data_IF_024708752562
#
_entry.id   IF_024708752562
#
_cell.length_a   1.000
_cell.length_b   1.000
_cell.length_c   1.000
_cell.angle_alpha   90.00
_cell.angle_beta   90.00
_cell.angle_gamma   90.00
#
_symmetry.space_group_name_H-M   'P 1'
#
loop_
_entity.id
_entity.type
_entity.pdbx_description
1 polymer ?
#
# COMPACT_ATOMS: atom_id res chain seq x y z
N UNK A 1 6.77 -4.03 -10.20
CA UNK A 1 7.20 -4.88 -11.54
C UNK A 1 6.61 -3.35 -12.80
N UNK A 2 5.19 -3.78 -12.41
CA UNK A 2 4.59 -2.76 -14.07
C UNK A 2 5.42 -1.47 -14.56
N UNK A 3 6.05 -0.67 -13.45
CA UNK A 3 6.83 -0.02 -13.91
C UNK A 3 8.15 -0.26 -14.49
N UNK A 4 8.96 -0.96 -13.98
CA UNK A 4 10.04 -1.60 -14.61
C UNK A 4 9.75 -2.60 -16.02
N UNK A 5 8.63 -2.84 -16.33
CA UNK A 5 8.26 -3.64 -17.65
C UNK A 5 7.96 -2.32 -18.74
N UNK A 6 7.57 -1.31 -17.99
CA UNK A 6 7.15 -0.39 -19.39
C UNK A 6 8.52 0.34 -19.15
N UNK A 7 9.51 0.29 -18.74
CA UNK A 7 10.71 1.04 -18.73
C UNK A 7 10.22 2.68 -18.35
N UNK A 8 9.16 2.67 -17.63
CA UNK A 8 8.32 4.19 -17.03
C UNK A 8 9.39 4.58 -15.37
N UNK A 9 9.24 5.84 -15.23
CA UNK A 9 9.54 6.58 -14.33
C UNK A 9 8.66 5.76 -12.96
N UNK A 10 9.36 5.44 -11.68
CA UNK A 10 8.43 5.30 -10.67
C UNK A 10 8.51 6.01 -9.58
N UNK A 11 7.13 6.63 -8.77
CA UNK A 11 6.82 7.16 -7.46
C UNK A 11 6.35 6.22 -7.19
N UNK A 12 6.80 5.31 -5.49
CA UNK A 12 6.59 4.52 -4.90
C UNK A 12 6.02 5.53 -3.44
N UNK A 13 4.76 4.94 -2.70
CA UNK A 13 4.07 5.21 -0.92
C UNK A 13 4.25 6.66 -1.26
N UNK A 14 3.42 7.48 -2.53
CA UNK A 14 3.27 9.07 -2.80
C UNK A 14 1.72 8.98 -1.36
N UNK A 15 2.46 10.29 -0.69
CA UNK A 15 1.17 10.97 0.04
C UNK A 15 1.13 12.19 -0.13
N UNK A 16 1.51 12.37 -1.67
CA UNK A 16 1.19 14.26 -1.85
C UNK A 16 1.59 13.63 -3.71
N UNK A 17 0.57 14.26 -4.83
CA UNK A 17 1.02 14.35 -5.84
C UNK A 17 0.20 15.67 -6.29
N UNK A 18 1.26 16.56 -7.09
CA UNK A 18 1.40 17.51 -8.05
C UNK A 18 2.23 17.43 -9.25
N UNK A 19 0.67 17.17 -10.24
CA UNK A 19 1.27 17.29 -11.59
C UNK A 19 1.46 18.64 -12.15
N UNK A 20 2.77 18.56 -13.20
CA UNK A 20 2.97 20.26 -13.60
C UNK A 20 3.62 19.66 -15.06
N UNK A 21 2.88 19.66 -15.99
CA UNK A 21 2.88 19.54 -17.28
C UNK A 21 3.51 18.46 -17.66
N UNK A 22 4.36 18.24 -18.00
CA UNK A 22 5.84 17.05 -18.37
C UNK A 22 5.94 16.31 -17.18
N UNK A 23 5.78 16.49 -15.80
CA UNK A 23 6.59 15.95 -14.43
C UNK A 23 5.70 16.15 -13.38
N UNK A 24 5.42 15.14 -12.69
CA UNK A 24 4.70 15.10 -11.52
C UNK A 24 6.17 15.29 -10.59
N UNK A 25 5.38 16.49 -9.56
CA UNK A 25 6.22 16.22 -7.94
C UNK A 25 5.74 15.51 -6.81
N UNK A 26 5.97 14.49 -6.48
CA UNK A 26 5.58 13.65 -5.44
C UNK A 26 6.27 13.50 -4.31
N UNK A 27 5.55 13.62 -3.33
CA UNK A 27 5.98 13.62 -1.86
C UNK A 27 5.90 12.26 -1.56
N UNK A 28 6.99 11.38 -1.00
CA UNK A 28 7.08 9.87 -0.59
C UNK A 28 7.30 9.76 1.03
N UNK A 29 6.50 8.58 1.41
CA UNK A 29 6.88 8.24 2.67
C UNK A 29 7.71 7.59 2.55
N UNK A 30 8.72 7.54 3.79
CA UNK A 30 10.21 6.69 3.81
C UNK A 30 10.20 6.63 5.27
N UNK A 31 11.07 5.84 5.97
CA UNK A 31 11.36 5.04 6.87
C UNK A 31 11.54 6.50 7.74
N UNK A 32 12.37 7.26 7.66
CA UNK A 32 12.68 8.39 8.16
C UNK A 32 11.83 9.61 8.44
N UNK A 33 11.05 9.60 7.57
CA UNK A 33 9.77 11.09 7.32
C UNK A 33 9.59 10.74 6.03
N UNK A 34 9.76 12.41 5.09
CA UNK A 34 9.05 12.35 3.79
C UNK A 34 10.09 12.55 3.05
N UNK A 35 10.06 12.48 1.61
CA UNK A 35 10.98 12.58 0.78
C UNK A 35 10.17 13.52 -0.21
N UNK A 36 10.44 14.25 -1.30
CA UNK A 36 9.82 15.10 -2.45
C UNK A 36 11.33 14.56 -3.78
N UNK A 37 10.07 13.83 -4.59
CA UNK A 37 11.15 13.65 -5.86
C UNK A 37 10.27 14.11 -6.74
N UNK A 38 11.11 14.64 -8.03
CA UNK A 38 10.44 14.70 -9.27
C UNK A 38 10.11 13.98 -10.40
N UNK A 39 9.21 13.20 -10.75
CA UNK A 39 9.24 12.32 -11.92
C UNK A 39 8.81 12.62 -13.71
N UNK A 40 9.18 12.30 -14.24
CA UNK A 40 8.97 12.97 -16.02
C UNK A 40 7.47 11.87 -16.16
N UNK A 41 6.61 12.40 -16.83
CA UNK A 41 5.57 11.95 -18.04
C UNK A 41 5.80 11.24 -18.36
N UNK A 42 5.47 9.57 -18.92
CA UNK A 42 5.02 9.28 -18.37
C UNK A 42 5.38 8.06 -17.18
N UNK A 43 4.61 8.16 -15.72
CA UNK A 43 5.09 7.87 -14.83
C UNK A 43 3.91 6.52 -14.02
N UNK A 44 4.79 5.67 -13.37
CA UNK A 44 3.76 5.11 -12.34
C UNK A 44 3.93 5.24 -10.74
N UNK A 45 2.73 5.45 -10.69
CA UNK A 45 2.70 5.64 -8.61
C UNK A 45 1.91 4.98 -8.45
N UNK A 46 2.34 4.94 -6.71
CA UNK A 46 2.04 3.87 -5.81
C UNK A 46 1.64 4.93 -4.98
N UNK A 47 0.05 4.93 -4.21
CA UNK A 47 -0.39 5.66 -3.17
C UNK A 47 -0.10 5.15 -2.07
N UNK A 48 0.15 5.78 -0.96
CA UNK A 48 -0.02 5.50 0.73
C UNK A 48 -1.47 6.08 0.78
N UNK A 49 -2.07 5.68 1.89
CA UNK A 49 -2.96 5.59 2.46
C UNK A 49 -3.33 7.14 3.78
N UNK A 50 -2.25 7.94 3.45
CA UNK A 50 -2.08 9.51 4.01
C UNK A 50 -2.31 10.27 2.62
N UNK A 51 -2.17 9.94 1.43
CA UNK A 51 -2.17 10.95 0.26
C UNK A 51 -4.02 11.20 0.00
N UNK A 52 -5.28 10.99 0.61
CA UNK A 52 -6.43 11.35 0.47
C UNK A 52 -7.47 10.65 1.14
N UNK A 53 -8.29 11.48 1.78
CA UNK A 53 -9.39 10.90 2.09
C UNK A 53 -10.31 10.04 1.15
N UNK A 54 -10.65 8.50 0.70
CA UNK A 54 -11.74 8.14 -0.28
C UNK A 54 -13.02 8.63 -0.18
N UNK A 55 -13.62 9.77 -1.01
CA UNK A 55 -15.03 10.61 -0.92
C UNK A 55 -15.87 9.20 -1.05
N UNK A 56 -16.80 9.39 -0.43
CA UNK A 56 -17.96 8.13 -0.55
C UNK A 56 -18.82 8.22 -2.07
N UNK A 57 -19.13 7.26 -2.49
CA UNK A 57 -20.12 7.47 -3.73
C UNK A 57 -21.73 7.91 -2.98
N UNK A 58 -22.06 8.57 -4.11
CA UNK A 58 -23.37 9.20 -3.97
C UNK A 58 -24.20 8.24 -4.56
N UNK A 59 -25.72 8.16 -4.17
CA UNK A 59 -26.66 6.95 -4.77
C UNK A 59 -26.76 7.65 -6.58
N UNK A 60 -26.56 8.59 -6.65
CA UNK A 60 -26.61 9.24 -8.58
C UNK A 60 -25.47 8.94 -8.84
N UNK A 61 -24.53 8.69 -8.68
CA UNK A 61 -23.24 8.39 -9.33
C UNK A 61 -23.35 6.41 -9.33
N UNK A 62 -23.24 6.03 -8.33
CA UNK A 62 -23.83 4.81 -8.44
C UNK A 62 -24.45 4.13 -9.78
N UNK A 63 -25.88 4.92 -9.59
CA UNK A 63 -27.00 4.63 -11.08
C UNK A 63 -25.96 5.18 -12.61
N UNK A 64 -25.38 5.58 -12.59
CA UNK A 64 -24.89 6.13 -13.42
C UNK A 64 -23.41 5.20 -13.92
N UNK A 65 -22.82 4.81 -12.87
CA UNK A 65 -21.48 3.87 -13.07
C UNK A 65 -21.45 2.82 -13.39
N UNK A 66 -23.31 1.96 -13.06
CA UNK A 66 -23.67 0.77 -13.84
C UNK A 66 -24.42 1.03 -15.27
N UNK A 67 -24.47 2.10 -15.78
CA UNK A 67 -24.64 2.36 -17.16
C UNK A 67 -23.19 2.84 -17.87
N UNK A 68 -21.85 2.74 -17.39
CA UNK A 68 -21.15 2.62 -18.23
C UNK A 68 -20.83 1.39 -18.55
N UNK A 69 -20.50 1.46 -20.35
CA UNK A 69 -19.97 -0.01 -20.40
C UNK A 69 -18.41 -0.39 -20.04
N UNK A 70 -18.66 -1.58 -19.63
CA UNK A 70 -17.02 -2.20 -18.66
C UNK A 70 -16.51 -3.27 -20.15
N UNK A 71 -15.57 -2.69 -20.42
CA UNK A 71 -14.99 -4.00 -21.22
C UNK A 71 -14.35 -4.61 -20.63
N UNK A 72 -14.81 -6.30 -20.89
CA UNK A 72 -14.00 -7.63 -20.68
C UNK A 72 -13.18 -7.87 -21.82
N UNK A 73 -11.69 -7.77 -20.61
CA UNK A 73 -10.93 -8.43 -21.62
C UNK A 73 -10.09 -9.62 -20.88
N UNK A 74 -10.09 -10.90 -21.42
CA UNK A 74 -8.95 -11.79 -21.33
C UNK A 74 -7.35 -11.42 -21.31
N UNK A 75 -6.72 -12.55 -20.10
CA UNK A 75 -5.03 -12.05 -20.45
C UNK A 75 -4.88 -12.73 -21.94
N UNK A 76 -5.64 -13.15 -22.56
CA UNK A 76 -5.15 -13.91 -23.77
C UNK A 76 -5.33 -12.74 -24.62
N UNK A 77 -6.87 -11.74 -24.60
CA UNK A 77 -6.95 -11.00 -26.09
C UNK A 77 -5.67 -10.03 -25.29
N UNK A 78 -5.07 -10.13 -24.35
CA UNK A 78 -3.46 -8.92 -24.23
C UNK A 78 -2.55 -9.97 -24.88
N UNK A 79 -2.17 -10.97 -25.05
CA UNK A 79 -1.02 -11.96 -25.25
C UNK A 79 -0.14 -12.14 -23.80
N UNK A 80 -0.73 -12.21 -23.03
CA UNK A 80 -0.17 -12.71 -21.68
C UNK A 80 -0.24 -13.68 -21.15
N UNK A 81 1.11 -14.45 -20.67
CA UNK A 81 0.89 -15.60 -19.83
C UNK A 81 1.08 -15.51 -18.85
N UNK A 82 -0.44 -16.00 -17.83
CA UNK A 82 -0.62 -15.75 -16.74
C UNK A 82 -0.06 -17.26 -15.79
N UNK A 83 1.00 -18.28 -16.04
CA UNK A 83 1.65 -19.37 -15.74
C UNK A 83 2.41 -18.69 -14.48
N UNK A 84 1.97 -19.60 -13.19
CA UNK A 84 2.64 -19.14 -12.34
C UNK A 84 4.04 -19.84 -12.10
N UNK A 85 5.16 -18.38 -11.56
CA UNK A 85 6.44 -18.69 -11.39
C UNK A 85 7.01 -19.19 -10.21
N UNK A 86 4.98 -19.28 -9.01
CA UNK A 86 5.78 -18.99 -7.48
C UNK A 86 5.04 -20.16 -7.11
N UNK A 87 5.19 -21.00 -6.53
CA UNK A 87 4.39 -22.19 -5.42
C UNK A 87 4.25 -22.28 -4.15
N UNK A 88 2.92 -22.63 -3.69
CA UNK A 88 2.55 -22.52 -1.97
C UNK A 88 2.99 -23.97 -1.51
N UNK A 89 3.89 -24.01 -1.01
CA UNK A 89 3.83 -25.47 0.24
C UNK A 89 3.30 -25.21 1.24
N UNK A 90 2.81 -24.67 1.85
CA UNK A 90 1.90 -24.77 3.22
C UNK A 90 1.40 -23.08 3.22
N UNK A 91 0.58 -23.04 4.16
CA UNK A 91 0.07 -21.87 5.06
C UNK A 91 -0.82 -22.31 6.76
N UNK A 92 -0.20 -21.89 7.45
CA UNK A 92 -0.33 -22.00 8.74
C UNK A 92 -0.73 -20.95 9.48
N UNK A 93 -1.42 -20.89 10.58
CA UNK A 93 -1.96 -19.68 11.18
C UNK A 93 -0.57 -18.97 11.50
N UNK A 94 -0.44 -17.82 12.30
CA UNK A 94 0.58 -16.98 13.11
C UNK A 94 0.13 -17.93 14.44
N UNK A 95 1.31 -17.73 15.24
CA UNK A 95 1.15 -18.51 16.66
C UNK A 95 0.14 -17.58 17.74
N UNK A 96 -1.33 -18.47 18.02
CA UNK A 96 -1.61 -17.20 19.20
C UNK A 96 -0.93 -16.75 20.16
N UNK A 97 -0.91 -15.03 20.51
CA UNK A 97 -0.41 -14.36 21.59
C UNK A 97 -0.95 -15.27 22.71
N UNK A 98 0.12 -15.48 23.80
CA UNK A 98 0.13 -16.08 24.90
C UNK A 98 -0.55 -14.83 25.90
N UNK A 99 -1.62 -15.02 26.92
CA UNK A 99 -2.22 -13.87 27.97
C UNK A 99 -0.91 -13.50 28.15
N UNK A 100 -1.11 -12.03 28.36
CA UNK A 100 -0.81 -10.82 29.16
C UNK A 100 -1.01 -11.01 30.79
N UNK A 101 -0.12 -10.55 31.46
CA UNK A 101 -0.69 -10.09 33.49
C UNK A 101 -1.45 -8.97 33.26
N UNK A 102 -1.98 -8.91 34.32
CA UNK A 102 -2.35 -6.90 34.45
C UNK A 102 -1.51 -6.88 35.73
N UNK A 103 -1.00 -5.21 36.14
CA UNK A 103 -0.15 -5.01 37.45
C UNK A 103 -0.88 -3.71 38.26
N UNK A 104 -0.28 -3.59 39.32
CA UNK A 104 -1.09 -2.83 40.01
C UNK A 104 -0.47 -1.13 39.99
N UNK A 105 0.97 -1.51 39.73
CA UNK A 105 1.82 0.12 40.29
C UNK A 105 2.64 0.04 39.02
N UNK A 106 3.12 1.12 38.85
CA UNK A 106 4.42 1.17 37.66
C UNK A 106 5.63 0.32 38.41
N UNK A 107 6.04 0.42 39.70
CA UNK A 107 7.03 -0.26 40.33
C UNK A 107 6.95 -1.75 40.17
N UNK A 108 5.60 -2.32 39.91
CA UNK A 108 5.08 -3.72 39.85
C UNK A 108 5.82 -4.05 38.34
N UNK A 109 5.37 -2.97 37.22
CA UNK A 109 5.24 -2.85 36.12
C UNK A 109 7.08 -2.78 35.20
N UNK A 110 7.65 -2.00 36.43
CA UNK A 110 9.60 -1.85 35.73
C UNK A 110 9.70 -3.24 36.53
N UNK A 111 8.98 -3.48 37.81
CA UNK A 111 9.90 -5.32 38.05
C UNK A 111 9.88 -6.52 37.15
N UNK A 112 8.79 -6.14 36.60
CA UNK A 112 8.05 -7.44 36.13
C UNK A 112 8.91 -7.26 34.37
N UNK A 113 9.05 -6.05 33.76
CA UNK A 113 9.63 -5.89 32.49
C UNK A 113 10.98 -5.90 32.53
N UNK A 114 11.92 -5.85 34.20
CA UNK A 114 13.60 -6.03 34.11
C UNK A 114 13.80 -8.05 34.57
N UNK A 115 13.01 -8.46 35.05
CA UNK A 115 12.56 -10.28 35.16
C UNK A 115 12.51 -10.48 33.70
N UNK A 116 12.04 -9.64 32.44
CA UNK A 116 11.65 -10.53 31.38
C UNK A 116 13.06 -9.75 30.93
N UNK A 117 13.90 -9.07 31.24
CA UNK A 117 14.94 -8.21 30.50
C UNK A 117 14.70 -7.40 29.29
N UNK A 118 13.66 -7.07 29.06
CA UNK A 118 13.21 -6.33 28.22
C UNK A 118 13.16 -4.87 28.53
N UNK A 119 13.92 -4.42 29.77
CA UNK A 119 14.38 -2.95 30.33
C UNK A 119 15.44 -3.42 30.95
#
# INVERSE_FOLDING_TARGET
MVAGLLSWPQALFASKVDIKDKSAEVMREIDGGSETIRVKLPAVITTDLRLNQPRFANLPSIQKAKKKPMAKMSPSDLGVDIKPHQEYLSYEEPPKRQGGGRVSSVDELISKLKEKGLV
#
